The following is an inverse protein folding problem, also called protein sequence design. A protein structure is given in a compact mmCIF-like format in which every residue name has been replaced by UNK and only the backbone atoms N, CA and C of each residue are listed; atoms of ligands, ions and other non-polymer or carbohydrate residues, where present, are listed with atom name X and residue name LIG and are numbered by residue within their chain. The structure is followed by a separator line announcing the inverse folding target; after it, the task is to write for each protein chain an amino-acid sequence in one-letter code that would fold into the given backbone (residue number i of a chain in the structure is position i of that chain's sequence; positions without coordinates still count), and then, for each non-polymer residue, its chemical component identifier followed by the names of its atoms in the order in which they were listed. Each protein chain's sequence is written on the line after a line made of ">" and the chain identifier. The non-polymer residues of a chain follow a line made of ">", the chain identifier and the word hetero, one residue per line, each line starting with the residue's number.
data_IF_376656219891
#
_entry.id   IF_376656219891
#
_cell.length_a   1.000
_cell.length_b   1.000
_cell.length_c   1.000
_cell.angle_alpha   90.00
_cell.angle_beta   90.00
_cell.angle_gamma   90.00
#
_symmetry.space_group_name_H-M   'P 1'
#
loop_
_entity.id
_entity.type
_entity.pdbx_description
1 polymer ?
#
# COMPACT_ATOMS: atom_id res chain seq x y z
N UNK A 1 -25.59 -7.80 37.26
CA UNK A 1 -25.51 -7.20 35.93
C UNK A 1 -24.27 -7.15 35.87
N UNK A 2 -22.86 -7.67 35.16
CA UNK A 2 -23.59 -8.60 34.10
C UNK A 2 -21.60 -7.85 33.30
N UNK A 3 -21.42 -9.47 33.58
CA UNK A 3 -20.04 -9.65 33.28
C UNK A 3 -19.76 -9.73 31.81
N UNK A 4 -19.96 -8.44 31.13
CA UNK A 4 -19.19 -8.32 29.30
C UNK A 4 -18.29 -9.46 29.52
N UNK A 5 -17.90 -10.29 28.71
CA UNK A 5 -17.06 -10.99 27.97
C UNK A 5 -16.36 -10.23 27.24
N UNK A 6 -15.28 -9.29 27.73
CA UNK A 6 -14.21 -9.08 27.08
C UNK A 6 -14.13 -10.02 25.78
N UNK A 7 -14.76 -9.67 24.76
CA UNK A 7 -14.60 -10.18 23.33
C UNK A 7 -12.83 -10.34 22.93
N UNK A 8 -12.76 -11.91 23.10
CA UNK A 8 -11.81 -12.51 23.45
C UNK A 8 -10.97 -11.62 21.68
N UNK A 9 -10.08 -11.45 21.73
CA UNK A 9 -9.37 -10.76 20.59
C UNK A 9 -9.42 -11.78 19.17
N UNK A 10 -9.77 -10.83 18.05
CA UNK A 10 -9.97 -12.24 16.87
C UNK A 10 -8.33 -12.60 16.89
N UNK A 11 -8.07 -13.77 16.93
CA UNK A 11 -6.79 -14.15 17.03
C UNK A 11 -6.34 -13.64 14.75
N UNK A 12 -4.82 -12.95 15.61
CA UNK A 12 -4.37 -11.89 14.04
C UNK A 12 -3.11 -12.57 13.92
N UNK A 13 -3.05 -12.53 12.50
CA UNK A 13 -1.34 -12.79 12.14
C UNK A 13 -0.51 -12.71 12.86
N UNK A 14 -0.54 -10.99 13.15
CA UNK A 14 0.54 -10.00 13.57
C UNK A 14 1.17 -10.04 14.71
N UNK A 15 3.16 -9.85 14.75
CA UNK A 15 3.22 -10.14 16.29
C UNK A 15 3.54 -8.45 17.22
N UNK A 16 3.00 -8.82 18.38
CA UNK A 16 3.43 -9.76 19.49
C UNK A 16 1.75 -10.84 19.31
N UNK A 17 1.80 -11.64 20.04
CA UNK A 17 0.63 -12.40 19.69
C UNK A 17 -0.55 -12.20 20.83
N UNK A 18 -0.43 -11.71 21.76
CA UNK A 18 -1.30 -11.16 22.73
C UNK A 18 -1.49 -9.18 22.56
N UNK A 19 -1.21 -8.90 21.26
CA UNK A 19 -1.53 -7.66 20.75
C UNK A 19 -3.17 -7.26 20.84
N UNK A 20 -3.84 -6.76 21.52
CA UNK A 20 -5.02 -6.31 20.98
C UNK A 20 -5.53 -5.42 19.66
N UNK A 21 -5.58 -5.69 18.85
CA UNK A 21 -6.57 -4.91 17.59
C UNK A 21 -7.58 -5.28 17.41
N UNK A 22 -8.56 -3.69 17.73
CA UNK A 22 -10.20 -3.69 17.76
C UNK A 22 -10.41 -3.60 16.24
N UNK A 23 -11.65 -4.54 16.55
CA UNK A 23 -12.69 -4.40 15.17
C UNK A 23 -11.78 -5.31 13.78
N UNK A 24 -10.65 -6.16 14.14
CA UNK A 24 -10.13 -6.93 13.28
C UNK A 24 -10.76 -7.81 12.32
N UNK A 25 -10.84 -7.64 10.91
CA UNK A 25 -11.14 -8.96 10.26
C UNK A 25 -9.93 -9.17 9.53
N UNK A 26 -9.98 -10.27 8.68
CA UNK A 26 -8.56 -10.64 7.97
C UNK A 26 -9.51 -10.50 6.35
N UNK A 27 -8.36 -10.00 5.75
CA UNK A 27 -8.40 -9.81 4.50
C UNK A 27 -9.55 -11.16 4.19
N UNK A 28 -10.12 -10.54 2.60
CA UNK A 28 -10.83 -11.71 2.22
C UNK A 28 -10.07 -12.00 0.25
N UNK A 29 -9.03 -10.69 0.24
CA UNK A 29 -8.28 -11.25 -1.24
C UNK A 29 -6.81 -11.34 -0.84
N UNK A 30 -6.76 -12.43 -1.54
CA UNK A 30 -5.37 -13.22 -1.34
C UNK A 30 -3.94 -12.51 -1.31
N UNK A 31 -2.71 -12.38 -0.89
CA UNK A 31 -1.51 -11.64 -0.83
C UNK A 31 -1.14 -11.37 -2.87
N UNK A 32 -1.64 -12.25 -3.77
CA UNK A 32 -1.53 -11.96 -4.69
C UNK A 32 -1.89 -10.77 -5.65
N UNK A 33 -3.25 -10.03 -4.91
CA UNK A 33 -3.91 -9.22 -5.49
C UNK A 33 -2.99 -8.45 -5.39
N UNK A 34 -2.71 -7.69 -4.55
CA UNK A 34 -1.65 -6.84 -3.62
C UNK A 34 -0.54 -6.75 -4.83
N UNK A 35 0.02 -7.83 -5.02
CA UNK A 35 1.32 -8.20 -5.18
C UNK A 35 1.16 -7.58 -7.11
N UNK A 36 -0.08 -7.99 -8.00
CA UNK A 36 -0.50 -8.14 -8.70
C UNK A 36 -0.82 -6.42 -9.34
N UNK A 37 -1.24 -5.99 -8.83
CA UNK A 37 -1.75 -4.17 -8.74
C UNK A 37 -0.08 -3.89 -8.20
N UNK A 38 0.72 -3.75 -7.17
CA UNK A 38 1.72 -2.96 -7.08
C UNK A 38 2.84 -3.34 -8.48
N UNK A 39 2.69 -4.60 -9.00
CA UNK A 39 3.65 -4.19 -10.36
C UNK A 39 3.23 -3.83 -10.93
N UNK A 40 1.57 -4.49 -12.00
CA UNK A 40 1.03 -3.53 -13.42
C UNK A 40 0.82 -2.26 -12.65
N UNK A 41 0.47 -1.29 -12.07
CA UNK A 41 0.79 0.03 -11.79
C UNK A 41 1.99 0.32 -11.91
N UNK A 42 3.41 0.40 -10.70
CA UNK A 42 4.26 0.46 -11.19
C UNK A 42 4.61 0.55 -12.47
N UNK A 43 4.24 -0.98 -13.47
CA UNK A 43 4.94 -0.96 -14.61
C UNK A 43 4.46 -0.14 -15.68
N UNK A 44 2.53 0.49 -15.17
CA UNK A 44 2.47 1.15 -16.14
C UNK A 44 2.81 2.66 -16.04
N UNK A 45 2.76 3.13 -14.95
CA UNK A 45 3.85 4.27 -14.48
C UNK A 45 4.81 4.43 -14.93
N UNK A 46 6.11 3.64 -14.43
CA UNK A 46 7.19 3.57 -15.38
C UNK A 46 7.44 3.31 -16.94
N UNK A 47 6.06 2.79 -17.74
CA UNK A 47 6.22 2.77 -18.97
C UNK A 47 5.99 4.47 -19.64
N UNK A 48 4.60 4.77 -18.92
CA UNK A 48 3.81 5.87 -19.55
C UNK A 48 4.97 7.59 -18.95
N UNK A 49 5.86 7.13 -17.96
CA UNK A 49 6.67 8.54 -17.70
C UNK A 49 8.23 8.25 -18.53
N UNK A 50 8.30 6.73 -18.81
CA UNK A 50 9.46 6.55 -19.48
C UNK A 50 9.14 6.99 -20.78
N UNK A 51 8.17 6.95 -21.53
CA UNK A 51 7.51 7.12 -22.83
C UNK A 51 7.87 9.19 -22.88
N UNK A 52 6.70 9.22 -21.74
CA UNK A 52 7.00 10.94 -21.60
C UNK A 52 7.97 11.59 -21.82
N UNK A 53 8.96 11.07 -21.01
CA UNK A 53 10.19 11.85 -20.77
C UNK A 53 11.18 11.30 -22.06
N UNK A 54 11.10 10.22 -23.33
CA UNK A 54 11.21 9.97 -24.19
C UNK A 54 10.93 10.99 -25.10
N UNK A 55 9.83 11.40 -25.26
CA UNK A 55 9.22 12.33 -26.61
C UNK A 55 9.53 13.45 -26.92
N UNK A 56 10.63 13.54 -28.20
CA UNK A 56 10.88 14.86 -28.46
C UNK A 56 10.48 15.76 -28.88
N UNK A 57 8.71 15.55 -28.57
CA UNK A 57 8.07 17.05 -28.91
C UNK A 57 7.82 18.07 -27.99
N UNK A 58 8.55 17.34 -26.76
CA UNK A 58 8.56 18.49 -25.66
C UNK A 58 9.88 19.41 -25.53
N UNK A 59 11.08 18.87 -25.86
CA UNK A 59 12.30 19.06 -25.30
C UNK A 59 13.36 19.34 -26.81
N UNK A 60 12.92 19.09 -28.18
CA UNK A 60 13.74 19.42 -29.13
C UNK A 60 15.31 17.93 -29.43
N UNK A 61 15.49 17.78 -28.13
CA UNK A 61 16.31 16.85 -28.05
C UNK A 61 15.99 15.44 -27.15
N UNK A 62 16.05 14.20 -27.50
CA UNK A 62 16.24 13.27 -26.11
C UNK A 62 16.73 13.41 -24.93
N UNK A 63 16.41 13.12 -23.84
CA UNK A 63 16.58 12.87 -22.37
C UNK A 63 17.61 11.73 -22.25
N UNK A 64 18.59 11.92 -21.41
CA UNK A 64 19.80 11.53 -21.15
C UNK A 64 19.02 9.87 -20.28
N UNK A 65 19.19 8.63 -20.82
CA UNK A 65 18.58 7.67 -19.79
C UNK A 65 18.71 7.51 -18.43
N UNK A 66 20.04 8.36 -17.81
CA UNK A 66 19.71 8.25 -16.58
C UNK A 66 18.96 9.55 -15.94
N UNK A 67 18.52 10.35 -16.83
CA UNK A 67 17.61 11.44 -16.29
C UNK A 67 16.21 10.56 -16.28
N UNK A 68 15.91 9.91 -17.40
CA UNK A 68 14.52 9.26 -17.64
C UNK A 68 14.71 8.46 -16.55
N UNK A 69 15.05 7.57 -16.10
CA UNK A 69 14.63 6.83 -15.25
C UNK A 69 14.76 7.47 -13.80
N UNK A 70 15.64 8.22 -13.42
CA UNK A 70 15.24 9.56 -12.00
C UNK A 70 13.91 9.74 -11.94
N UNK A 71 13.27 10.01 -13.22
CA UNK A 71 11.38 10.71 -13.66
C UNK A 71 10.87 9.54 -13.40
N UNK A 72 11.47 8.21 -13.66
CA UNK A 72 9.90 6.86 -13.61
C UNK A 72 10.52 6.79 -12.08
N UNK A 73 11.22 6.71 -11.55
CA UNK A 73 11.91 6.72 -10.00
C UNK A 73 10.61 7.56 -9.06
N UNK A 74 10.63 8.88 -9.28
CA UNK A 74 10.00 9.72 -8.86
C UNK A 74 9.01 9.68 -8.61
N UNK A 75 7.87 9.18 -10.03
CA UNK A 75 6.76 8.35 -10.26
C UNK A 75 6.07 7.52 -9.58
N UNK A 76 7.21 6.80 -9.25
CA UNK A 76 7.04 5.89 -8.55
C UNK A 76 6.54 6.06 -6.91
N UNK A 77 7.32 6.76 -6.73
CA UNK A 77 7.78 7.51 -5.38
C UNK A 77 6.27 7.97 -5.10
N UNK A 78 6.00 9.34 -5.75
CA UNK A 78 5.25 9.85 -5.68
C UNK A 78 3.78 8.68 -5.62
N UNK A 79 3.55 8.00 -6.78
CA UNK A 79 2.42 7.21 -5.99
C UNK A 79 2.41 6.27 -5.32
N UNK A 80 3.48 6.04 -4.12
CA UNK A 80 3.68 5.46 -2.88
C UNK A 80 3.42 6.34 -1.98
N UNK A 81 4.11 7.61 -2.15
CA UNK A 81 3.48 8.28 -1.23
C UNK A 81 2.14 9.24 -1.11
N UNK A 82 1.76 9.29 -2.17
CA UNK A 82 0.91 9.78 -2.51
C UNK A 82 -0.65 9.13 -2.31
N UNK A 83 -0.04 8.19 -2.78
CA UNK A 83 -1.97 6.54 -2.70
C UNK A 83 -1.96 5.64 -2.01
N UNK A 84 -0.52 5.29 -1.18
CA UNK A 84 -0.70 4.15 -0.78
C UNK A 84 -0.82 4.77 0.65
N UNK A 85 0.51 5.63 1.43
CA UNK A 85 1.09 5.86 2.32
C UNK A 85 -0.15 7.30 2.60
N UNK A 86 -0.78 7.76 1.67
CA UNK A 86 -1.96 9.16 1.80
C UNK A 86 -3.19 8.42 2.25
N UNK A 87 -3.19 6.65 1.98
CA UNK A 87 -4.50 5.88 2.37
C UNK A 87 -4.01 5.63 3.49
N UNK A 88 -2.61 5.68 4.20
CA UNK A 88 -2.74 5.19 5.44
C UNK A 88 -2.72 6.31 6.50
N UNK A 89 -2.24 7.04 6.15
CA UNK A 89 -2.30 8.68 7.11
C UNK A 89 -4.15 9.02 7.42
N UNK A 90 -4.62 9.02 6.13
CA UNK A 90 -5.97 9.26 6.09
C UNK A 90 -7.08 8.42 7.21
N UNK A 91 -6.37 7.01 6.85
CA UNK A 91 -7.71 5.95 7.77
C UNK A 91 -6.95 4.62 8.42
N UNK A 92 -5.66 5.14 8.97
CA UNK A 92 -4.93 4.16 9.58
C UNK A 92 -5.57 3.39 10.88
N UNK A 93 -6.69 4.17 11.60
CA UNK A 93 -7.71 3.53 12.53
C UNK A 93 -8.81 2.67 12.31
N UNK A 94 -9.09 2.81 10.65
CA UNK A 94 -9.91 1.81 10.20
C UNK A 94 -9.42 0.51 9.28
N UNK A 95 -8.07 0.82 9.42
CA UNK A 95 -7.43 -0.33 8.72
C UNK A 95 -7.78 -1.91 9.41
N UNK A 96 -7.36 -2.00 10.61
CA UNK A 96 -7.34 -3.47 11.10
C UNK A 96 -9.16 -4.02 10.58
N UNK A 97 -10.39 -3.29 10.46
CA UNK A 97 -11.54 -3.68 10.13
C UNK A 97 -11.97 -3.78 8.67
N UNK A 98 -11.36 -2.78 8.00
CA UNK A 98 -11.59 -2.37 6.69
C UNK A 98 -10.82 -3.24 5.73
N UNK A 99 -12.16 -3.24 4.52
CA UNK A 99 -11.61 -4.24 3.71
C UNK A 99 -11.58 -3.82 2.45
N UNK A 100 -11.78 -2.26 2.08
CA UNK A 100 -10.79 -1.48 0.96
C UNK A 100 -9.44 -2.03 0.81
N UNK A 101 -9.21 -2.38 -0.69
CA UNK A 101 -7.89 -2.87 -0.86
C UNK A 101 -6.97 -2.63 -0.80
N UNK A 102 -6.58 -0.78 -0.61
CA UNK A 102 -5.24 -0.29 -0.30
C UNK A 102 -5.32 -1.03 1.51
N UNK A 103 -6.58 -0.80 2.38
CA UNK A 103 -6.28 -1.36 3.87
C UNK A 103 -6.35 -2.58 3.86
N UNK A 104 -6.60 -3.89 3.04
CA UNK A 104 -6.02 -4.80 2.64
C UNK A 104 -4.66 -5.09 2.69
N UNK A 105 -4.12 -3.80 1.29
CA UNK A 105 -2.52 -3.65 1.36
C UNK A 105 -1.79 -3.91 2.40
N UNK A 106 -2.29 -2.69 3.16
CA UNK A 106 -1.83 -2.29 4.79
C UNK A 106 -1.91 -3.56 5.45
N UNK A 107 -2.89 -4.32 5.50
CA UNK A 107 -2.92 -5.46 6.40
C UNK A 107 -1.92 -6.16 5.74
N UNK A 108 -1.80 -6.96 4.54
CA UNK A 108 -0.14 -7.82 4.38
C UNK A 108 0.61 -6.63 4.89
N UNK A 109 1.37 -5.99 4.51
CA UNK A 109 2.35 -4.93 4.87
C UNK A 109 2.44 -5.46 6.67
N UNK A 110 1.91 -5.04 7.19
CA UNK A 110 1.65 -5.24 8.83
C UNK A 110 1.87 -6.51 9.31
N UNK A 111 2.07 -7.90 8.50
CA UNK A 111 2.52 -8.66 8.64
C UNK A 111 4.54 -9.19 9.06
N UNK A 112 4.67 -7.84 8.50
CA UNK A 112 6.66 -7.53 8.64
C UNK A 112 6.23 -6.45 9.87
N UNK A 113 5.52 -5.39 10.06
CA UNK A 113 5.47 -5.09 11.36
C UNK A 113 4.02 -4.19 11.90
N UNK A 114 3.48 -4.90 12.64
CA UNK A 114 2.11 -4.90 13.60
C UNK A 114 1.45 -3.33 13.79
N UNK A 115 3.08 -2.05 14.07
CA UNK A 115 2.44 -1.08 14.28
C UNK A 115 1.58 0.10 13.36
N UNK A 116 1.40 -1.10 11.89
CA UNK A 116 0.53 -0.42 10.71
C UNK A 116 -0.80 -1.08 10.90
N UNK A 117 -1.60 -1.61 11.32
CA UNK A 117 -2.78 -1.83 11.90
C UNK A 117 -3.14 -2.09 13.46
N UNK A 118 -2.81 -0.93 14.25
CA UNK A 118 -2.98 -0.44 15.54
C UNK A 118 -4.09 0.77 15.50
#
# INVERSE_FOLDING_TARGET
>A
MGLEAEPLAAPHPYWPRDLEIGRYVPNDRPTWHSLAFLFSVSAALLALTWWAAGWRGWTGAPMRPGRRLALCWFAICGFIHGVIEGWFSLYHTDIPGDQSFLSQLWKEYAKGDSRYVM
#
